data_IF_186295969920
#
_entry.id   IF_186295969920
#
_cell.length_a   1.000
_cell.length_b   1.000
_cell.length_c   1.000
_cell.angle_alpha   90.00
_cell.angle_beta   90.00
_cell.angle_gamma   90.00
#
_symmetry.space_group_name_H-M   'P 1'
#
loop_
_entity.id
_entity.type
_entity.pdbx_description
1 polymer ?
#
# COMPACT_ATOMS: atom_id res chain seq x y z
N UNK A 1 -4.71 11.78 -57.06
CA UNK A 1 -5.29 12.58 -56.17
C UNK A 1 -5.58 11.52 -54.94
N UNK A 2 -6.80 10.84 -55.60
CA UNK A 2 -7.96 10.25 -54.44
C UNK A 2 -7.12 8.76 -54.15
N UNK A 3 -6.12 8.48 -54.98
CA UNK A 3 -4.76 7.04 -54.17
C UNK A 3 -3.90 7.13 -53.08
N UNK A 4 -3.49 8.69 -53.15
CA UNK A 4 -2.56 9.24 -52.56
C UNK A 4 -3.70 9.77 -51.17
N UNK A 5 -4.02 10.63 -51.54
CA UNK A 5 -5.27 10.80 -49.70
C UNK A 5 -6.19 9.35 -49.35
N UNK A 6 -6.38 7.84 -49.94
CA UNK A 6 -6.88 6.97 -49.39
C UNK A 6 -5.37 5.88 -48.70
N UNK A 7 -4.52 6.23 -48.81
CA UNK A 7 -3.01 5.87 -48.79
C UNK A 7 -2.70 6.76 -47.06
N UNK A 8 -3.24 7.81 -47.49
CA UNK A 8 -2.62 8.86 -46.09
C UNK A 8 -3.49 8.17 -45.40
N UNK A 9 -4.62 8.52 -45.46
CA UNK A 9 -5.55 8.00 -44.40
C UNK A 9 -5.55 6.39 -43.67
N UNK A 10 -5.34 5.62 -44.34
CA UNK A 10 -5.17 3.93 -44.02
C UNK A 10 -3.45 4.24 -43.17
N UNK A 11 -2.33 5.33 -43.36
CA UNK A 11 -1.52 5.40 -42.30
C UNK A 11 -1.66 6.14 -41.28
N UNK A 12 -2.67 7.10 -41.20
CA UNK A 12 -3.18 7.71 -40.10
C UNK A 12 -3.94 7.13 -39.02
N UNK A 13 -4.58 5.94 -39.95
CA UNK A 13 -5.65 5.07 -38.80
C UNK A 13 -4.84 3.83 -38.39
N UNK A 14 -3.59 3.54 -39.17
CA UNK A 14 -2.68 2.26 -38.66
C UNK A 14 -1.95 2.73 -37.65
N UNK A 15 -1.57 3.77 -37.81
CA UNK A 15 -0.26 4.73 -36.99
C UNK A 15 -1.46 5.02 -35.33
N UNK A 16 -3.01 5.32 -35.63
CA UNK A 16 -3.61 5.67 -34.62
C UNK A 16 -4.17 4.57 -33.54
N UNK A 17 -3.71 3.07 -34.31
CA UNK A 17 -4.26 2.00 -34.08
C UNK A 17 -2.89 1.88 -33.19
N UNK A 18 -1.73 1.81 -33.49
CA UNK A 18 -0.84 1.28 -32.61
C UNK A 18 -0.82 2.33 -31.68
N UNK A 19 -0.64 3.90 -31.51
CA UNK A 19 -0.31 4.63 -30.84
C UNK A 19 -1.70 4.48 -29.32
N UNK A 20 -2.89 4.72 -29.93
CA UNK A 20 -3.52 4.49 -29.09
C UNK A 20 -3.49 3.63 -27.64
N UNK A 21 -3.41 2.38 -27.81
CA UNK A 21 -3.29 1.12 -26.66
C UNK A 21 -1.56 1.86 -25.93
N UNK A 22 -0.70 2.14 -26.64
CA UNK A 22 0.48 3.05 -25.57
C UNK A 22 -0.01 4.32 -24.80
N UNK A 23 -0.64 4.98 -25.47
CA UNK A 23 -1.31 6.22 -24.99
C UNK A 23 -2.19 5.67 -23.44
N UNK A 24 -3.15 5.07 -24.28
CA UNK A 24 -3.91 4.78 -23.16
C UNK A 24 -3.42 3.66 -22.00
N UNK A 25 -2.12 3.00 -21.99
CA UNK A 25 -1.49 2.27 -21.30
C UNK A 25 -0.81 3.67 -20.23
N UNK A 26 -0.24 4.60 -20.64
CA UNK A 26 0.34 5.61 -20.37
C UNK A 26 -0.31 6.65 -19.20
N UNK A 27 -1.43 6.95 -19.81
CA UNK A 27 -2.58 7.56 -19.01
C UNK A 27 -3.19 7.06 -17.66
N UNK A 28 -3.05 4.86 -18.05
CA UNK A 28 -3.73 4.19 -16.82
C UNK A 28 -2.84 4.41 -15.84
N UNK A 29 -1.06 4.57 -16.28
CA UNK A 29 0.60 4.64 -15.35
C UNK A 29 -0.06 5.93 -14.98
N UNK A 30 -0.07 7.26 -15.44
CA UNK A 30 -0.15 8.50 -14.90
C UNK A 30 -1.24 8.84 -14.36
N UNK A 31 -2.28 7.92 -14.35
CA UNK A 31 -3.48 7.46 -13.78
C UNK A 31 -3.17 7.06 -12.18
N UNK A 32 -2.96 6.28 -12.61
CA UNK A 32 -2.22 5.03 -11.77
C UNK A 32 -0.58 5.64 -11.08
N UNK A 33 -0.42 6.71 -10.22
CA UNK A 33 0.37 7.65 -9.98
C UNK A 33 0.32 6.71 -8.36
N UNK A 34 0.30 5.55 -8.44
CA UNK A 34 0.65 4.93 -6.79
C UNK A 34 2.06 4.02 -7.08
N UNK A 35 2.23 3.48 -8.42
CA UNK A 35 2.99 2.08 -8.12
C UNK A 35 4.33 2.89 -8.17
N UNK A 36 4.80 4.52 -8.48
CA UNK A 36 5.98 4.97 -7.96
C UNK A 36 5.84 5.00 -6.66
N UNK A 37 4.94 5.56 -6.00
CA UNK A 37 4.81 5.58 -4.34
C UNK A 37 4.97 4.92 -4.06
N UNK A 38 4.39 3.51 -4.21
CA UNK A 38 5.03 1.91 -3.47
C UNK A 38 6.36 1.35 -3.61
N UNK A 39 6.99 1.76 -4.76
CA UNK A 39 8.51 1.48 -4.92
C UNK A 39 8.95 2.51 -3.97
N UNK A 40 8.69 3.25 -4.06
CA UNK A 40 8.94 4.34 -2.73
C UNK A 40 8.69 4.26 -1.15
N UNK A 41 7.49 3.51 -1.64
CA UNK A 41 7.38 3.26 0.13
C UNK A 41 7.60 2.11 0.52
N UNK A 42 8.01 1.06 -0.33
CA UNK A 42 8.88 -0.03 -0.25
C UNK A 42 10.47 0.17 0.03
N UNK A 43 10.53 1.21 -0.69
CA UNK A 43 12.49 1.51 -0.36
C UNK A 43 12.24 1.96 1.21
N UNK A 44 11.33 3.24 1.33
CA UNK A 44 11.35 3.82 2.77
C UNK A 44 11.42 2.42 4.04
N UNK A 45 10.38 1.73 3.42
CA UNK A 45 10.10 0.85 4.74
C UNK A 45 11.44 -0.30 4.62
N UNK A 46 12.65 -0.32 3.97
CA UNK A 46 13.59 -1.17 4.27
C UNK A 46 14.34 -0.30 4.62
N UNK A 47 14.30 1.08 4.48
CA UNK A 47 15.28 1.80 5.52
C UNK A 47 15.23 1.77 6.56
N UNK A 48 13.95 2.08 6.94
CA UNK A 48 13.43 2.29 8.42
C UNK A 48 13.41 0.78 9.32
N UNK A 49 13.46 -0.55 8.19
CA UNK A 49 13.68 -1.50 9.10
C UNK A 49 15.30 -1.94 9.53
N UNK A 50 16.16 -1.37 8.75
CA UNK A 50 17.38 -1.53 8.48
C UNK A 50 18.11 -0.87 9.87
N UNK A 51 17.60 0.88 9.73
CA UNK A 51 17.64 1.59 10.75
C UNK A 51 17.46 0.68 12.61
N UNK A 52 16.35 0.60 12.06
CA UNK A 52 15.78 -0.34 13.47
C UNK A 52 16.88 -1.53 14.07
N UNK A 53 17.37 -1.75 13.24
CA UNK A 53 18.32 -3.09 13.27
C UNK A 53 19.38 -2.90 13.84
N UNK A 54 19.91 -1.93 13.33
CA UNK A 54 21.23 -1.63 13.38
C UNK A 54 21.26 -0.67 15.31
N UNK A 55 20.16 -0.39 15.28
CA UNK A 55 19.96 0.11 16.90
C UNK A 55 20.02 -0.71 17.80
N UNK A 56 19.65 -1.75 17.46
CA UNK A 56 19.44 -3.03 18.30
C UNK A 56 20.71 -3.79 18.26
N UNK A 57 21.53 -3.61 17.69
CA UNK A 57 22.64 -4.06 17.76
C UNK A 57 23.60 -3.18 17.94
N UNK A 58 23.66 -2.12 17.89
CA UNK A 58 23.91 -0.72 18.89
C UNK A 58 24.64 -1.25 20.75
N UNK A 59 22.70 -1.52 20.98
CA UNK A 59 22.45 -1.96 22.12
C UNK A 59 22.88 -3.08 22.46
N UNK A 60 23.40 -4.16 21.40
CA UNK A 60 23.83 -5.25 21.92
C UNK A 60 25.47 -5.27 22.00
N UNK A 61 25.81 -4.23 21.22
CA UNK A 61 27.35 -4.11 21.42
C UNK A 61 27.67 -3.56 22.52
N UNK A 62 26.63 -3.13 23.38
CA UNK A 62 27.12 -2.17 24.40
C UNK A 62 27.32 -0.26 24.52
N UNK A 63 27.16 0.04 23.14
CA UNK A 63 26.95 1.62 23.01
C UNK A 63 26.13 1.91 23.37
N UNK A 64 25.13 1.20 23.24
CA UNK A 64 23.67 2.09 24.01
C UNK A 64 23.23 1.65 25.43
N UNK A 65 23.20 2.51 26.35
CA UNK A 65 22.40 1.65 27.90
C UNK A 65 21.35 1.84 27.47
N UNK A 66 20.37 0.38 28.51
CA UNK A 66 18.97 0.28 28.43
C UNK A 66 18.13 1.29 28.45
N UNK A 67 17.73 2.39 29.09
CA UNK A 67 16.77 3.43 29.10
C UNK A 67 17.21 4.31 28.36
N UNK A 68 18.13 4.53 27.05
CA UNK A 68 18.45 5.12 26.05
C UNK A 68 17.87 4.25 24.95
N UNK A 69 17.95 2.87 25.00
CA UNK A 69 17.76 2.04 24.08
C UNK A 69 16.30 2.08 23.98
N UNK A 70 15.48 1.87 24.86
CA UNK A 70 13.90 2.12 25.50
C UNK A 70 13.31 2.97 24.96
N UNK A 71 13.96 4.61 24.83
CA UNK A 71 13.60 5.73 24.76
C UNK A 71 13.35 5.72 23.42
N UNK A 72 14.35 5.63 22.57
CA UNK A 72 14.51 5.64 21.13
C UNK A 72 13.73 4.72 20.31
N UNK A 73 13.67 3.36 21.17
CA UNK A 73 12.79 2.10 20.47
C UNK A 73 11.42 2.59 20.40
N UNK A 74 10.95 3.29 21.66
CA UNK A 74 9.24 3.44 21.46
C UNK A 74 9.00 4.66 20.54
N UNK A 75 9.61 5.84 20.45
CA UNK A 75 9.50 7.14 19.26
C UNK A 75 9.64 6.41 17.92
N UNK A 76 10.82 5.74 17.49
CA UNK A 76 10.41 4.89 16.11
C UNK A 76 9.47 4.23 16.41
N UNK A 77 8.99 3.51 16.84
CA UNK A 77 7.69 2.66 16.85
C UNK A 77 6.83 3.08 16.47
N UNK A 78 6.35 4.31 17.15
CA UNK A 78 5.13 5.20 17.00
C UNK A 78 5.07 5.64 15.81
N UNK A 79 6.20 6.79 15.28
CA UNK A 79 6.59 7.36 14.21
C UNK A 79 6.88 6.35 12.97
N UNK A 80 7.27 4.83 13.14
CA UNK A 80 6.78 4.12 12.09
C UNK A 80 5.33 3.86 11.68
N UNK A 81 4.39 3.13 12.76
CA UNK A 81 3.05 3.11 13.29
C UNK A 81 2.65 4.22 12.46
N UNK A 82 3.07 5.03 12.95
CA UNK A 82 1.82 6.47 11.80
C UNK A 82 2.02 6.51 10.30
N UNK A 83 3.22 6.20 10.09
CA UNK A 83 3.59 5.96 8.65
C UNK A 83 2.85 5.04 7.70
N UNK A 84 3.00 3.84 8.36
CA UNK A 84 2.05 2.59 8.14
C UNK A 84 0.64 2.94 7.93
N UNK A 85 0.12 3.65 8.68
CA UNK A 85 -1.58 4.40 9.04
C UNK A 85 -1.22 5.07 7.83
N UNK A 86 -0.81 6.45 7.37
CA UNK A 86 -0.95 7.09 6.06
C UNK A 86 -0.70 6.41 4.92
N UNK A 87 0.08 5.03 5.05
CA UNK A 87 0.62 4.39 3.43
C UNK A 87 -0.70 3.78 2.86
N UNK A 88 -1.59 3.02 4.13
CA UNK A 88 -2.95 2.27 4.10
C UNK A 88 -3.95 3.68 3.89
N UNK A 89 -4.28 4.66 4.56
CA UNK A 89 -5.08 5.41 3.88
C UNK A 89 -4.79 5.98 2.39
N UNK A 90 -3.75 6.19 2.15
CA UNK A 90 -3.34 6.32 0.40
C UNK A 90 -3.63 5.05 -0.52
N UNK A 91 -3.52 3.79 0.22
CA UNK A 91 -3.83 2.52 -0.62
C UNK A 91 -5.39 2.53 -0.69
N UNK A 92 -5.79 2.51 0.49
CA UNK A 92 -7.37 2.75 0.29
C UNK A 92 -8.32 4.10 0.10
N UNK A 93 -8.56 4.34 -1.54
CA UNK A 93 -9.70 5.41 -2.25
C UNK A 93 -10.39 5.02 -1.05
N UNK A 94 -11.63 6.10 -1.31
CA UNK A 94 -12.84 6.72 -0.31
C UNK A 94 -13.38 5.31 -0.03
N UNK A 95 -13.18 4.87 1.52
CA UNK A 95 -13.76 3.80 2.38
C UNK A 95 -15.07 4.17 1.78
N UNK A 96 -15.90 3.21 0.77
CA UNK A 96 -16.97 2.89 1.00
C UNK A 96 -17.50 3.10 2.36
N UNK A 97 -19.08 3.72 2.73
CA UNK A 97 -19.19 4.39 3.60
C UNK A 97 -20.27 2.90 4.31
N UNK A 98 -19.53 2.36 5.25
CA UNK A 98 -19.42 1.13 5.65
C UNK A 98 -20.16 1.76 7.08
N UNK A 99 -21.27 1.59 6.85
CA UNK A 99 -22.33 1.63 8.49
C UNK A 99 -21.89 1.04 9.08
N UNK A 100 -21.80 1.91 10.58
CA UNK A 100 -21.19 1.44 11.53
C UNK A 100 -22.02 -0.09 11.76
N UNK A 101 -20.56 -0.88 11.98
CA UNK A 101 -20.96 -2.51 12.15
C UNK A 101 -20.57 -2.68 12.96
N UNK A 102 -21.56 -2.85 14.31
CA UNK A 102 -21.80 -3.99 15.23
C UNK A 102 -20.51 -4.60 15.17
N UNK A 103 -19.96 -4.34 15.93
CA UNK A 103 -18.74 -6.02 15.30
C UNK A 103 -19.05 -6.88 17.01
N UNK A 104 -19.51 -8.32 16.47
CA UNK A 104 -19.88 -9.32 17.23
C UNK A 104 -18.62 -9.81 17.98
N UNK A 105 -18.92 -9.45 19.55
CA UNK A 105 -17.04 -10.07 19.94
C UNK A 105 -17.24 -11.72 19.66
N UNK A 106 -16.42 -12.16 19.33
CA UNK A 106 -16.38 -13.92 19.98
C UNK A 106 -16.05 -13.95 20.66
N UNK A 107 -16.38 -15.63 21.31
CA UNK A 107 -15.80 -15.84 23.04
C UNK A 107 -14.12 -15.94 23.11
N UNK A 108 -13.83 -16.08 21.98
CA UNK A 108 -12.42 -15.89 21.87
C UNK A 108 -11.68 -14.76 22.28
N UNK A 109 -12.24 -13.77 22.30
CA UNK A 109 -12.02 -12.17 22.56
C UNK A 109 -11.83 -11.82 21.51
N UNK A 110 -11.62 -11.89 20.12
CA UNK A 110 -11.56 -11.65 18.58
C UNK A 110 -12.67 -10.65 18.38
N UNK A 111 -13.02 -9.41 18.00
CA UNK A 111 -13.31 -8.61 17.07
C UNK A 111 -13.64 -8.70 15.63
N UNK A 112 -14.62 -9.38 15.19
CA UNK A 112 -15.13 -9.50 13.91
C UNK A 112 -16.23 -8.61 13.29
N UNK A 113 -16.10 -7.77 11.62
CA UNK A 113 -16.83 -7.23 10.81
C UNK A 113 -17.75 -8.24 10.65
N UNK A 114 -19.10 -7.35 10.47
CA UNK A 114 -20.71 -8.16 10.41
C UNK A 114 -20.81 -8.69 9.05
N UNK A 115 -20.74 -10.34 8.95
CA UNK A 115 -21.03 -10.83 7.86
C UNK A 115 -19.92 -11.71 7.62
N UNK A 116 -18.44 -11.73 8.46
CA UNK A 116 -17.93 -12.91 8.92
C UNK A 116 -17.98 -14.11 8.80
N UNK A 117 -17.64 -15.34 7.95
CA UNK A 117 -18.68 -16.16 8.03
C UNK A 117 -17.36 -17.35 9.07
N UNK A 118 -16.65 -16.98 9.39
CA UNK A 118 -15.46 -17.25 10.36
C UNK A 118 -14.85 -15.97 11.49
N UNK A 119 -14.19 -16.28 12.67
CA UNK A 119 -13.46 -15.74 13.10
C UNK A 119 -12.04 -15.41 12.57
N UNK A 120 -11.49 -14.15 12.57
CA UNK A 120 -10.04 -13.56 12.25
C UNK A 120 -9.26 -14.34 13.67
N UNK A 121 -9.23 -14.33 14.32
CA UNK A 121 -8.87 -15.13 15.87
C UNK A 121 -8.47 -15.70 15.66
N UNK A 122 -9.14 -17.24 15.80
CA UNK A 122 -9.63 -18.38 16.00
C UNK A 122 -9.65 -19.48 15.10
N UNK A 123 -10.55 -18.95 13.98
CA UNK A 123 -10.82 -19.51 12.93
C UNK A 123 -11.82 -20.52 12.77
N UNK A 124 -12.98 -20.29 13.68
CA UNK A 124 -14.14 -21.06 14.26
C UNK A 124 -15.21 -20.28 13.53
N UNK A 125 -16.22 -21.27 12.95
CA UNK A 125 -16.86 -20.60 12.15
C UNK A 125 -18.14 -19.76 13.18
N UNK A 126 -18.68 -17.95 12.53
CA UNK A 126 -19.43 -17.42 13.29
C UNK A 126 -20.79 -18.23 12.94
N UNK A 127 -21.79 -18.48 13.45
CA UNK A 127 -23.19 -18.90 13.17
C UNK A 127 -24.00 -17.78 12.43
#
# INVERSE_FOLDING_TARGET
MTLLALSAVMAILAAGFVIAPVVARRDALLADLAPGAVLDAEARRRVTLTALRELEYDYLGGKLDEPDYRAQKQRLSLEALAAMRAAEALRGGPAAPGTKAVSDRHACGFLNPPRSRFCAGCGVRLG
#
